data_IF_970269430692
#
_entry.id   IF_970269430692
#
_cell.length_a   1.000
_cell.length_b   1.000
_cell.length_c   1.000
_cell.angle_alpha   90.00
_cell.angle_beta   90.00
_cell.angle_gamma   90.00
#
_symmetry.space_group_name_H-M   'P 1'
#
loop_
_entity.id
_entity.type
_entity.pdbx_description
1 polymer ?
#
# COMPACT_ATOMS: atom_id res chain seq x y z
N UNK A 1 -7.01 -3.93 16.16
CA UNK A 1 -6.65 -2.74 14.92
C UNK A 1 -4.83 -3.25 14.79
N UNK A 2 -5.06 -4.42 13.11
CA UNK A 2 -3.71 -4.65 13.21
C UNK A 2 -2.86 -3.97 12.59
N UNK A 3 -1.85 -3.28 13.33
CA UNK A 3 -0.96 -2.10 12.89
C UNK A 3 0.14 -2.88 11.99
N UNK A 4 -0.13 -2.95 10.89
CA UNK A 4 0.75 -3.38 9.44
C UNK A 4 1.69 -1.81 9.47
N UNK A 5 2.71 -1.31 10.22
CA UNK A 5 3.73 -1.02 10.06
C UNK A 5 4.63 -1.39 9.21
N UNK A 6 5.20 -1.42 8.19
CA UNK A 6 6.26 -1.60 7.73
C UNK A 6 7.43 -0.02 7.51
N UNK A 7 8.56 -0.36 8.04
CA UNK A 7 9.74 0.20 7.32
C UNK A 7 10.56 0.22 5.98
N UNK A 8 10.93 1.22 5.25
CA UNK A 8 11.29 0.94 3.87
C UNK A 8 12.22 -0.32 3.59
N UNK A 9 12.57 -1.18 4.24
CA UNK A 9 13.36 -2.40 4.04
C UNK A 9 11.92 -3.29 3.81
N UNK A 10 11.12 -3.24 4.61
CA UNK A 10 9.94 -3.97 4.64
C UNK A 10 9.09 -3.62 3.19
N UNK A 11 8.24 -2.36 2.83
CA UNK A 11 8.39 -2.44 1.50
C UNK A 11 8.90 -2.77 0.61
N UNK A 12 9.99 -2.55 0.53
CA UNK A 12 10.94 -3.00 -0.62
C UNK A 12 11.00 -4.71 -0.82
N UNK A 13 10.97 -5.43 0.54
CA UNK A 13 10.96 -7.17 0.56
C UNK A 13 9.29 -7.63 0.54
N UNK A 14 7.97 -6.57 0.55
CA UNK A 14 7.07 -7.15 0.31
C UNK A 14 6.83 -6.71 -1.40
N UNK A 15 7.44 -5.68 -1.85
CA UNK A 15 7.39 -5.23 -3.63
C UNK A 15 8.07 -6.43 -4.28
N UNK A 16 9.22 -7.23 -3.38
CA UNK A 16 10.25 -8.48 -4.26
C UNK A 16 8.68 -9.73 -3.64
N UNK A 17 8.40 -9.56 -2.81
CA UNK A 17 7.57 -10.96 -2.56
C UNK A 17 6.61 -10.79 -2.96
N UNK A 18 6.18 -10.10 -3.07
CA UNK A 18 4.58 -9.34 -4.60
C UNK A 18 5.09 -9.95 -5.83
N UNK A 19 6.25 -9.98 -6.32
CA UNK A 19 6.92 -9.41 -7.95
C UNK A 19 6.18 -8.77 -8.64
N UNK A 20 6.07 -7.21 -7.60
CA UNK A 20 4.95 -6.00 -8.66
C UNK A 20 6.55 -5.42 -9.49
N UNK A 21 6.05 -5.03 -10.65
CA UNK A 21 6.44 -4.60 -11.94
C UNK A 21 7.04 -2.97 -11.17
N UNK A 22 8.29 -3.28 -11.54
CA UNK A 22 8.88 -1.26 -11.35
C UNK A 22 7.97 0.09 -10.90
N UNK A 23 7.26 -0.19 -12.54
CA UNK A 23 6.45 0.67 -12.67
C UNK A 23 5.18 -0.32 -12.83
N UNK A 24 4.02 0.42 -12.11
CA UNK A 24 2.78 0.47 -12.25
C UNK A 24 1.95 1.16 -12.66
N UNK A 25 1.10 0.90 -13.41
CA UNK A 25 0.01 1.82 -14.29
C UNK A 25 -1.54 1.69 -14.00
N UNK A 26 -2.01 2.58 -13.47
CA UNK A 26 -3.47 2.72 -12.81
C UNK A 26 -4.36 2.70 -13.97
N UNK A 27 -5.67 2.29 -13.57
CA UNK A 27 -7.10 2.52 -14.62
C UNK A 27 -6.70 3.88 -14.99
N UNK A 28 -6.61 4.65 -14.49
CA UNK A 28 -6.51 6.14 -14.38
C UNK A 28 -5.14 6.68 -15.65
N UNK A 29 -4.27 5.82 -15.81
CA UNK A 29 -3.62 6.23 -16.94
C UNK A 29 -2.11 6.82 -15.90
N UNK A 30 -2.33 6.76 -14.94
CA UNK A 30 -1.07 7.50 -13.86
C UNK A 30 -0.02 6.17 -13.99
N UNK A 31 1.21 6.51 -13.87
CA UNK A 31 2.67 5.79 -13.43
C UNK A 31 3.25 6.34 -12.27
N UNK A 32 3.25 5.25 -11.30
CA UNK A 32 3.64 5.41 -10.31
C UNK A 32 4.56 4.20 -9.93
N UNK A 33 5.77 4.42 -8.95
CA UNK A 33 6.33 2.90 -8.64
C UNK A 33 5.56 2.15 -7.88
N UNK A 34 6.44 1.09 -8.10
CA UNK A 34 5.68 -0.22 -7.32
C UNK A 34 5.67 -0.13 -5.82
N UNK A 35 6.64 1.11 -5.06
CA UNK A 35 6.76 1.34 -3.76
C UNK A 35 5.41 2.26 -3.63
N UNK A 36 5.63 3.22 -4.17
CA UNK A 36 4.56 3.98 -3.98
C UNK A 36 3.01 3.66 -4.19
N UNK A 37 3.08 2.57 -4.66
CA UNK A 37 1.87 2.18 -5.36
C UNK A 37 1.24 0.86 -4.19
N UNK A 38 2.22 0.27 -3.83
CA UNK A 38 2.32 -0.18 -2.47
C UNK A 38 1.81 0.11 -1.15
N UNK A 39 2.75 1.67 -0.67
CA UNK A 39 2.61 1.91 0.63
C UNK A 39 0.95 2.86 0.31
N UNK A 40 0.41 3.26 -0.90
CA UNK A 40 -0.81 3.71 -1.00
C UNK A 40 -2.09 2.85 -1.14
N UNK A 41 -1.52 0.86 -1.15
CA UNK A 41 -2.06 0.30 -1.18
C UNK A 41 -2.55 -0.21 0.08
N UNK A 42 -1.81 -0.24 1.13
CA UNK A 42 -1.23 -0.65 2.41
C UNK A 42 -2.01 0.59 3.20
N UNK A 43 -1.95 1.91 2.96
CA UNK A 43 -2.93 3.00 3.41
C UNK A 43 -4.16 2.57 3.19
N UNK A 44 -4.33 2.51 2.09
CA UNK A 44 -6.06 2.17 2.61
C UNK A 44 -6.26 1.17 3.23
N UNK A 45 -5.49 -0.21 3.04
CA UNK A 45 -6.31 -1.65 3.64
C UNK A 45 -6.07 -1.12 4.95
N UNK A 46 -5.13 0.14 5.59
CA UNK A 46 -5.51 0.19 7.04
C UNK A 46 -6.77 0.71 7.38
N UNK A 47 -7.91 0.91 6.54
CA UNK A 47 -8.90 1.65 7.15
C UNK A 47 -9.74 0.26 7.62
N UNK A 48 -10.81 0.63 8.64
CA UNK A 48 -11.09 1.35 9.36
C UNK A 48 -9.61 2.69 10.17
N UNK A 49 -9.80 3.49 10.23
CA UNK A 49 -8.11 4.08 10.75
C UNK A 49 -8.56 4.62 11.61
N UNK A 50 -9.88 5.67 11.44
CA UNK A 50 -10.75 6.32 12.40
C UNK A 50 -11.91 5.61 13.57
N UNK A 51 -12.06 6.12 15.03
CA UNK A 51 -13.55 5.22 15.34
C UNK A 51 -14.73 5.63 14.81
N UNK A 52 -14.58 6.49 13.83
CA UNK A 52 -15.78 6.85 13.06
C UNK A 52 -15.63 5.73 11.82
N UNK A 53 -14.76 5.61 11.14
CA UNK A 53 -14.33 5.08 10.38
C UNK A 53 -14.70 3.52 10.47
N UNK A 54 -15.13 2.96 11.68
CA UNK A 54 -15.53 1.78 12.53
C UNK A 54 -16.91 1.55 12.22
N UNK A 55 -17.44 2.51 12.64
CA UNK A 55 -19.13 2.95 12.95
C UNK A 55 -20.02 3.35 12.05
N UNK A 56 -19.25 3.87 10.45
CA UNK A 56 -20.46 3.25 9.32
C UNK A 56 -20.19 2.17 8.61
#
# INVERSE_FOLDING_TARGET
MLMLRFDVAGVQALVCAFRLPDVIITSSRDRCSSTEALCITLYRMSFPRRYYDMMA
#
